data_IF_208568114790
#
_entry.id   IF_208568114790
#
_cell.length_a   1.000
_cell.length_b   1.000
_cell.length_c   1.000
_cell.angle_alpha   90.00
_cell.angle_beta   90.00
_cell.angle_gamma   90.00
#
_symmetry.space_group_name_H-M   'P 1'
#
loop_
_entity.id
_entity.type
_entity.pdbx_description
1 polymer ?
#
# COMPACT_ATOMS: atom_id res chain seq x y z
N UNK A 1 -11.41 -7.21 -12.27
CA UNK A 1 -12.19 -5.91 -12.27
C UNK A 1 -13.28 -6.42 -13.08
N UNK A 2 -15.04 -6.61 -12.67
CA UNK A 2 -15.84 -6.84 -13.39
C UNK A 2 -17.29 -5.80 -12.16
N UNK A 3 -17.02 -5.52 -12.32
CA UNK A 3 -18.20 -4.70 -10.62
C UNK A 3 -18.24 -2.78 -11.41
N UNK A 4 -19.68 -2.83 -12.20
CA UNK A 4 -19.95 -1.76 -13.06
C UNK A 4 -19.16 -0.65 -12.38
N UNK A 5 -19.39 -0.17 -11.63
CA UNK A 5 -18.93 0.93 -10.59
C UNK A 5 -17.29 1.31 -10.42
N UNK A 6 -16.81 -0.26 -10.60
CA UNK A 6 -15.08 -0.08 -10.80
C UNK A 6 -14.40 0.81 -11.45
N UNK A 7 -13.17 2.13 -10.86
CA UNK A 7 -12.95 3.04 -11.78
C UNK A 7 -11.19 2.80 -10.89
N UNK A 8 -10.57 3.69 -11.96
CA UNK A 8 -9.39 4.36 -11.22
C UNK A 8 -9.90 5.46 -10.39
N UNK A 9 -8.77 5.36 -9.12
CA UNK A 9 -8.56 6.06 -8.38
C UNK A 9 -7.23 5.89 -7.73
N UNK A 10 -7.04 7.34 -6.99
CA UNK A 10 -5.42 7.58 -6.41
C UNK A 10 -5.84 6.86 -4.82
N UNK A 11 -4.63 6.57 -4.39
CA UNK A 11 -4.81 5.76 -2.93
C UNK A 11 -4.20 7.05 -1.93
N UNK A 12 -3.64 7.77 -2.43
CA UNK A 12 -3.01 9.02 -1.94
C UNK A 12 -2.00 8.67 -0.86
N UNK A 13 -1.79 9.45 -0.14
CA UNK A 13 -0.40 8.96 1.41
C UNK A 13 -1.07 8.12 2.20
N UNK A 14 -0.27 6.90 2.45
CA UNK A 14 -0.72 6.35 3.63
C UNK A 14 -0.18 6.41 5.17
N UNK A 15 -0.87 6.04 5.65
CA UNK A 15 -0.34 5.67 7.11
C UNK A 15 0.90 4.95 7.70
N UNK A 16 1.92 4.69 8.80
CA UNK A 16 2.24 3.94 9.25
C UNK A 16 2.10 2.54 10.14
N UNK A 17 0.73 2.99 9.94
CA UNK A 17 -0.27 1.76 10.18
C UNK A 17 -0.12 0.59 9.20
N UNK A 18 -1.13 1.43 8.21
CA UNK A 18 -1.15 0.40 7.03
C UNK A 18 0.22 0.22 6.21
N UNK A 19 1.02 0.77 6.47
CA UNK A 19 2.52 0.74 5.94
C UNK A 19 3.27 -1.11 6.75
N UNK A 20 3.48 -0.87 7.43
CA UNK A 20 3.22 -2.11 8.96
C UNK A 20 2.69 -3.12 8.12
N UNK A 21 1.10 -2.96 8.98
CA UNK A 21 -0.11 -3.73 8.29
C UNK A 21 0.67 -4.80 7.12
N UNK A 22 0.58 -3.74 5.83
CA UNK A 22 1.38 -4.32 5.04
C UNK A 22 2.15 -5.35 4.47
N UNK A 23 3.67 -4.49 5.19
CA UNK A 23 4.59 -5.37 5.27
C UNK A 23 4.49 -6.58 5.90
N UNK A 24 3.73 -6.96 6.78
CA UNK A 24 3.37 -8.16 7.50
C UNK A 24 2.49 -9.10 6.67
N UNK A 25 1.62 -8.90 6.12
CA UNK A 25 0.90 -9.35 4.90
C UNK A 25 1.91 -10.00 3.72
N UNK A 26 2.60 -9.57 3.31
CA UNK A 26 3.59 -9.61 1.72
C UNK A 26 4.88 -10.05 2.80
N UNK A 27 4.97 -10.59 4.19
CA UNK A 27 6.51 -11.07 4.79
C UNK A 27 7.38 -10.48 4.34
N UNK A 28 7.56 -9.11 4.27
CA UNK A 28 8.44 -7.87 4.28
C UNK A 28 9.22 -7.06 5.42
N UNK A 29 10.02 -7.01 5.58
CA UNK A 29 10.67 -6.58 6.63
C UNK A 29 9.85 -4.88 6.54
N UNK A 30 9.92 -3.82 7.46
CA UNK A 30 9.24 -2.27 7.50
C UNK A 30 10.51 -2.02 6.15
N UNK A 31 11.47 -1.63 6.33
CA UNK A 31 12.49 -0.88 5.36
C UNK A 31 12.26 -1.47 3.76
N UNK A 32 12.19 -2.87 3.32
CA UNK A 32 11.66 -3.11 2.36
C UNK A 32 10.25 -2.67 1.84
N UNK A 33 9.33 -2.53 2.84
CA UNK A 33 8.02 -1.73 2.39
C UNK A 33 7.96 -0.74 2.30
N UNK A 34 9.09 0.44 3.08
CA UNK A 34 9.61 1.69 3.21
C UNK A 34 9.91 2.14 1.89
N UNK A 35 10.80 1.50 1.17
CA UNK A 35 11.44 1.20 -0.37
C UNK A 35 10.13 0.99 -1.60
N UNK A 36 9.34 0.09 -0.92
CA UNK A 36 8.31 -0.29 -2.54
C UNK A 36 7.36 0.36 -2.29
N UNK A 37 7.06 1.36 -1.13
CA UNK A 37 5.74 1.96 -1.43
C UNK A 37 6.51 3.61 -1.07
N UNK A 38 7.67 4.10 -1.63
CA UNK A 38 8.28 5.31 -1.06
C UNK A 38 7.44 6.44 -1.89
N UNK A 39 6.35 5.86 -3.01
CA UNK A 39 5.89 7.55 -3.66
C UNK A 39 4.39 7.38 -2.95
N UNK A 40 4.39 6.50 -1.96
CA UNK A 40 3.05 6.84 -1.29
C UNK A 40 3.43 7.23 0.46
N UNK A 41 4.32 7.17 0.53
CA UNK A 41 4.88 8.14 2.37
C UNK A 41 4.06 9.74 1.75
#
# INVERSE_FOLDING_TARGET
LAHPQACYFNVGRIGPDQLREWAAREGLDLAQAERALAALL
#
